data_IF_120871312113
#
_entry.id   IF_120871312113
#
_cell.length_a   1.000
_cell.length_b   1.000
_cell.length_c   1.000
_cell.angle_alpha   90.00
_cell.angle_beta   90.00
_cell.angle_gamma   90.00
#
_symmetry.space_group_name_H-M   'P 1'
#
loop_
_entity.id
_entity.type
_entity.pdbx_description
1 polymer ?
#
# COMPACT_ATOMS: atom_id res chain seq x y z
N UNK A 1 10.60 15.66 12.62
CA UNK A 1 8.97 14.73 12.67
C UNK A 1 9.17 13.43 11.83
N UNK A 2 9.58 12.47 11.89
CA UNK A 2 9.79 11.44 11.46
C UNK A 2 8.19 10.62 10.64
N UNK A 3 7.45 10.90 9.83
CA UNK A 3 6.17 10.34 9.73
C UNK A 3 5.79 9.82 8.16
N UNK A 4 5.48 8.22 8.43
CA UNK A 4 5.72 7.74 7.36
C UNK A 4 3.94 7.18 6.66
N UNK A 5 3.95 6.76 5.33
CA UNK A 5 2.63 6.29 5.30
C UNK A 5 3.14 4.88 4.39
N UNK A 6 2.21 4.18 4.03
CA UNK A 6 2.24 3.06 4.06
C UNK A 6 0.61 2.04 3.50
N UNK A 7 0.87 1.89 2.11
CA UNK A 7 -0.21 1.50 1.44
C UNK A 7 -0.73 0.17 1.71
N UNK A 8 -1.77 -0.46 1.11
CA UNK A 8 -1.95 -1.97 2.13
C UNK A 8 -2.35 -2.81 0.68
N UNK A 9 -2.94 -2.22 -0.40
CA UNK A 9 -3.08 -3.88 -1.50
C UNK A 9 -1.42 -3.61 -2.11
N UNK A 10 -1.25 -4.70 -2.60
CA UNK A 10 0.05 -5.09 -2.79
C UNK A 10 0.91 -4.70 -2.17
N UNK A 11 0.85 -4.00 -0.80
CA UNK A 11 2.39 -3.78 -0.32
C UNK A 11 2.03 -4.67 1.53
N UNK A 12 1.30 -4.62 1.86
CA UNK A 12 0.73 -5.09 3.11
C UNK A 12 -0.22 -6.31 2.57
N UNK A 13 -0.99 -6.21 1.85
CA UNK A 13 -1.88 -7.50 1.72
C UNK A 13 -1.51 -8.15 0.18
N UNK A 14 -1.81 -8.84 -0.66
CA UNK A 14 -1.76 -9.39 -1.69
C UNK A 14 -3.55 -9.09 -2.27
N UNK A 15 -4.03 -8.74 -3.16
CA UNK A 15 -5.01 -8.10 -3.43
C UNK A 15 -5.83 -8.79 -5.24
N UNK A 16 -5.12 -8.09 -6.20
CA UNK A 16 -5.27 -8.71 -7.12
C UNK A 16 -5.39 -10.32 -7.40
N UNK A 17 -4.33 -11.05 -7.12
CA UNK A 17 -4.57 -12.40 -7.17
C UNK A 17 -5.78 -13.05 -6.67
N UNK A 18 -6.14 -12.80 -5.13
CA UNK A 18 -7.28 -12.67 -4.69
C UNK A 18 -8.72 -12.31 -5.08
N UNK A 19 -8.60 -11.43 -5.89
CA UNK A 19 -9.75 -10.47 -6.74
C UNK A 19 -10.17 -11.41 -8.01
N UNK A 20 -9.36 -11.75 -9.06
CA UNK A 20 -9.23 -12.17 -9.59
C UNK A 20 -10.05 -14.17 -9.61
N UNK A 21 -9.11 -14.85 -8.07
CA UNK A 21 -9.98 -16.12 -8.04
C UNK A 21 -11.65 -16.25 -7.58
N UNK A 22 -11.40 -14.70 -6.78
CA UNK A 22 -13.16 -15.20 -6.25
C UNK A 22 -13.79 -14.80 -7.15
N UNK A 23 -14.01 -13.95 -8.48
CA UNK A 23 -14.44 -13.82 -9.48
C UNK A 23 -14.47 -14.59 -10.80
N UNK A 24 -13.65 -15.82 -10.65
CA UNK A 24 -13.26 -16.62 -11.42
C UNK A 24 -12.35 -15.98 -12.78
N UNK A 25 -12.17 -15.29 -12.81
CA UNK A 25 -11.25 -14.67 -13.69
C UNK A 25 -9.97 -14.98 -14.16
N UNK A 26 -9.55 -15.29 -15.34
CA UNK A 26 -7.51 -15.74 -15.41
C UNK A 26 -6.53 -14.25 -15.33
N UNK A 27 -5.82 -14.36 -15.01
CA UNK A 27 -4.69 -13.19 -14.53
C UNK A 27 -4.15 -13.29 -16.09
N UNK A 28 -4.07 -11.74 -16.83
CA UNK A 28 -3.28 -11.82 -18.03
C UNK A 28 -1.83 -12.84 -17.97
N UNK A 29 -1.82 -13.42 -19.09
CA UNK A 29 -0.40 -14.04 -19.45
C UNK A 29 0.67 -13.05 -19.77
N UNK A 30 0.42 -12.23 -19.67
CA UNK A 30 1.86 -11.19 -20.49
C UNK A 30 2.14 -10.94 -19.29
N UNK A 31 3.65 -10.54 -19.11
CA UNK A 31 4.76 -9.48 -17.89
C UNK A 31 4.40 -8.36 -17.65
N UNK A 32 3.41 -7.77 -18.76
CA UNK A 32 3.54 -5.85 -17.90
C UNK A 32 1.67 -6.31 -18.39
N UNK A 33 1.18 -4.73 -17.84
CA UNK A 33 -0.17 -4.56 -17.76
C UNK A 33 -0.34 -3.64 -16.75
N UNK A 34 -1.12 -3.11 -16.79
CA UNK A 34 -1.73 -1.53 -15.91
C UNK A 34 -2.80 -2.14 -14.77
N UNK A 35 -2.32 -1.24 -14.07
CA UNK A 35 -3.19 -1.70 -12.84
C UNK A 35 -4.34 -0.90 -12.59
N UNK A 36 -5.10 -1.39 -13.59
CA UNK A 36 -6.80 -1.34 -13.67
C UNK A 36 -7.04 -2.31 -14.31
N UNK A 37 -8.47 -3.01 -13.03
CA UNK A 37 -8.76 -3.56 -13.30
C UNK A 37 -9.55 -4.08 -14.71
N UNK A 38 -10.80 -3.76 -15.49
CA UNK A 38 -10.82 -3.24 -16.56
C UNK A 38 -10.16 -3.93 -17.17
N UNK A 39 -9.46 -3.14 -17.53
CA UNK A 39 -7.74 -3.25 -18.22
C UNK A 39 -7.29 -4.45 -18.39
N UNK A 40 -7.32 -4.85 -17.05
CA UNK A 40 -6.34 -6.41 -16.36
C UNK A 40 -6.76 -7.11 -16.77
N UNK A 41 -7.98 -7.17 -16.42
CA UNK A 41 -9.42 -7.83 -17.18
C UNK A 41 -10.12 -8.76 -18.48
N UNK A 42 -9.76 -7.42 -19.08
CA UNK A 42 -10.96 -7.43 -20.02
C UNK A 42 -12.36 -7.09 -20.36
N UNK A 43 -12.73 -6.24 -19.24
CA UNK A 43 -13.78 -6.14 -18.88
C UNK A 43 -14.25 -4.62 -18.79
N UNK A 44 -15.94 -4.51 -19.21
CA UNK A 44 -16.78 -3.60 -18.90
C UNK A 44 -16.25 -2.73 -17.72
N UNK A 45 -16.14 -1.65 -18.03
CA UNK A 45 -16.09 -1.00 -16.44
C UNK A 45 -16.80 -1.11 -15.43
N UNK A 46 -18.11 -0.89 -15.65
CA UNK A 46 -19.32 -1.37 -14.55
C UNK A 46 -18.90 -2.48 -14.35
N UNK A 47 -18.40 -3.89 -15.29
CA UNK A 47 -18.24 -5.20 -14.47
C UNK A 47 -16.70 -5.02 -13.37
N UNK A 48 -16.16 -4.65 -13.82
CA UNK A 48 -14.93 -4.10 -12.80
C UNK A 48 -15.06 -3.84 -11.56
N UNK A 49 -15.69 -2.42 -11.30
CA UNK A 49 -16.23 -1.93 -10.46
C UNK A 49 -17.39 -3.20 -9.22
N UNK A 50 -18.10 -3.98 -10.34
CA UNK A 50 -18.87 -4.92 -9.30
C UNK A 50 -18.01 -5.75 -8.73
N UNK A 51 -16.60 -5.95 -9.81
CA UNK A 51 -16.00 -7.39 -8.81
C UNK A 51 -15.54 -7.17 -7.98
N UNK A 52 -14.89 -5.94 -7.74
CA UNK A 52 -14.14 -4.90 -6.49
C UNK A 52 -15.57 -5.40 -5.36
N UNK A 53 -16.55 -4.58 -5.65
CA UNK A 53 -17.62 -4.32 -4.78
C UNK A 53 -18.05 -5.99 -3.69
N UNK A 54 -18.24 -6.86 -5.10
CA UNK A 54 -18.65 -8.13 -4.36
C UNK A 54 -17.29 -8.77 -3.78
N UNK A 55 -16.31 -8.66 -4.00
CA UNK A 55 -15.23 -9.26 -3.59
C UNK A 55 -15.36 -8.39 -2.22
N UNK A 56 -15.06 -6.94 -1.81
CA UNK A 56 -15.25 -6.42 -0.49
C UNK A 56 -16.72 -6.99 0.44
N UNK A 57 -17.43 -7.48 -0.05
CA UNK A 57 -18.42 -7.95 0.66
C UNK A 57 -18.11 -9.19 1.24
N UNK A 58 -17.68 -9.83 0.51
CA UNK A 58 -16.84 -11.31 0.87
C UNK A 58 -16.28 -12.04 2.05
N UNK A 59 -16.25 -13.01 2.47
CA UNK A 59 -15.41 -13.72 3.42
C UNK A 59 -14.03 -13.39 2.90
N UNK A 60 -13.53 -14.13 2.27
CA UNK A 60 -12.48 -14.13 1.46
C UNK A 60 -11.38 -12.85 1.38
N UNK A 61 -12.59 -11.54 1.48
CA UNK A 61 -11.85 -10.01 1.28
C UNK A 61 -11.24 -10.02 3.17
N UNK A 62 -12.22 -10.16 4.24
CA UNK A 62 -11.95 -10.17 5.20
C UNK A 62 -10.01 -11.49 5.94
N UNK A 63 -10.40 -12.35 5.13
CA UNK A 63 -9.82 -13.73 5.74
C UNK A 63 -8.16 -13.37 4.88
N UNK A 64 -7.97 -12.34 4.22
CA UNK A 64 -6.74 -11.83 3.31
C UNK A 64 -5.88 -12.12 4.51
N UNK A 65 -4.22 -12.76 3.91
CA UNK A 65 -3.10 -12.47 4.63
C UNK A 65 -2.39 -11.98 4.61
N UNK A 66 -1.29 -10.87 5.46
CA UNK A 66 -0.26 -10.43 5.39
C UNK A 66 0.85 -10.85 4.24
N UNK A 67 1.52 -9.85 3.29
CA UNK A 67 2.17 -10.06 2.62
C UNK A 67 3.56 -10.66 4.12
N UNK A 68 4.49 -11.50 3.68
CA UNK A 68 5.51 -12.34 4.21
C UNK A 68 6.39 -11.22 4.82
N UNK A 69 6.82 -11.42 6.26
CA UNK A 69 7.93 -10.34 6.83
C UNK A 69 7.22 -9.21 6.86
N UNK A 70 6.20 -8.45 6.52
CA UNK A 70 5.55 -7.29 6.76
C UNK A 70 5.24 -6.86 8.24
N UNK A 71 4.63 -7.64 9.14
CA UNK A 71 4.34 -7.55 10.27
C UNK A 71 5.85 -7.42 11.20
N UNK A 72 6.77 -8.46 10.87
CA UNK A 72 7.66 -8.75 11.62
C UNK A 72 8.56 -7.42 11.67
N UNK A 73 8.77 -6.67 10.43
CA UNK A 73 9.62 -5.58 9.67
C UNK A 73 9.02 -4.38 10.18
N UNK A 74 7.56 -4.12 10.33
CA UNK A 74 7.00 -2.84 10.48
C UNK A 74 7.26 -2.48 12.06
N UNK A 75 7.31 -4.25 13.12
CA UNK A 75 7.57 -3.72 14.03
C UNK A 75 8.80 -3.37 14.67
N UNK A 76 9.87 -3.32 14.15
CA UNK A 76 11.20 -3.42 14.08
C UNK A 76 11.23 -1.76 13.48
N UNK A 77 10.61 -1.16 12.60
CA UNK A 77 10.74 0.00 12.28
C UNK A 77 10.14 1.12 13.11
N UNK A 78 8.26 0.98 13.49
CA UNK A 78 8.16 1.63 14.93
C UNK A 78 8.51 2.47 15.45
N UNK A 79 9.50 2.05 16.29
CA UNK A 79 10.10 2.19 17.26
C UNK A 79 10.76 3.52 16.54
N UNK A 80 11.43 3.87 14.78
CA UNK A 80 11.68 5.06 14.34
C UNK A 80 11.06 5.78 13.71
N UNK A 81 10.32 6.37 13.68
CA UNK A 81 9.48 6.91 13.70
C UNK A 81 8.09 7.77 14.90
N UNK A 82 7.58 9.00 14.55
CA UNK A 82 7.06 9.41 15.42
C UNK A 82 5.41 8.75 14.95
N UNK A 83 5.10 8.96 14.00
CA UNK A 83 3.74 8.61 13.42
C UNK A 83 3.85 7.36 12.00
N UNK A 84 2.95 6.46 12.13
CA UNK A 84 2.77 5.84 10.88
C UNK A 84 1.50 5.61 10.86
N UNK A 85 1.13 5.90 9.47
CA UNK A 85 -0.44 5.76 9.05
C UNK A 85 -0.49 4.68 7.95
N UNK A 86 -1.88 4.10 7.78
CA UNK A 86 -1.94 3.57 7.16
C UNK A 86 -2.63 4.16 5.71
N UNK A 87 -1.84 4.05 4.21
CA UNK A 87 -2.62 5.49 3.83
C UNK A 87 -2.70 4.95 2.52
N UNK A 88 -4.46 4.19 1.92
CA UNK A 88 -4.99 3.38 0.85
C UNK A 88 -5.83 3.73 -0.19
N UNK A 89 -5.35 3.39 -1.47
CA UNK A 89 -6.83 3.79 -2.38
C UNK A 89 -8.40 3.60 -2.06
N UNK A 90 -8.37 2.46 -1.09
CA UNK A 90 -9.87 1.90 -0.92
C UNK A 90 -10.85 3.29 -0.73
N UNK A 91 -11.64 2.80 -0.77
CA UNK A 91 -13.12 3.59 -0.73
C UNK A 91 -13.90 3.27 0.51
N UNK A 92 -14.72 4.36 0.76
CA UNK A 92 -14.94 4.55 2.38
C UNK A 92 -15.72 3.90 2.89
N UNK A 93 -16.55 2.84 1.45
CA UNK A 93 -17.42 1.77 1.84
C UNK A 93 -17.30 0.61 2.73
N UNK A 94 -15.48 0.30 2.85
CA UNK A 94 -15.08 -0.52 3.25
C UNK A 94 -14.14 -0.28 4.69
N UNK A 95 -13.90 0.68 4.75
CA UNK A 95 -13.09 1.33 5.72
C UNK A 95 -13.35 0.35 7.04
N UNK A 96 -14.80 0.33 7.57
CA UNK A 96 -14.83 -0.44 8.82
C UNK A 96 -13.83 -1.79 8.87
N UNK A 97 -14.04 -2.37 7.78
CA UNK A 97 -13.63 -4.16 7.76
C UNK A 97 -11.70 -3.75 7.37
N UNK A 98 -11.63 -2.29 6.61
CA UNK A 98 -10.09 -2.37 6.43
C UNK A 98 -9.33 -2.17 8.11
N UNK A 99 -9.76 -1.21 8.44
CA UNK A 99 -9.44 -0.82 9.93
C UNK A 99 -9.50 -1.94 11.11
N UNK A 100 -10.63 -2.67 10.53
CA UNK A 100 -10.91 -4.03 11.63
C UNK A 100 -9.53 -5.32 11.09
N UNK A 101 -8.83 -5.13 9.98
CA UNK A 101 -8.12 -5.88 9.14
C UNK A 101 -6.84 -5.28 9.76
N UNK A 102 -6.33 -4.02 10.04
CA UNK A 102 -5.25 -3.53 9.91
C UNK A 102 -5.30 -3.72 11.59
N UNK A 103 -5.87 -3.31 12.63
CA UNK A 103 -6.23 -3.58 13.97
C UNK A 103 -6.01 -4.74 14.32
N UNK A 104 -6.13 -5.72 13.79
CA UNK A 104 -5.81 -7.23 13.64
C UNK A 104 -4.76 -8.19 13.47
N UNK A 105 -4.21 -7.25 12.13
CA UNK A 105 -2.78 -8.39 11.71
C UNK A 105 -1.88 -7.31 12.06
N UNK A 106 -2.26 -5.94 12.11
CA UNK A 106 -0.58 -4.95 12.94
C UNK A 106 -1.16 -4.06 14.16
N UNK A 107 -1.56 -4.93 15.03
CA UNK A 107 -1.96 -3.85 16.45
C UNK A 107 -0.69 -3.19 17.06
N UNK A 108 -0.94 -2.33 17.24
CA UNK A 108 -0.25 -0.84 17.75
C UNK A 108 1.03 -0.55 16.88
N UNK A 109 0.93 -1.02 15.42
CA UNK A 109 1.64 -0.38 14.42
C UNK A 109 1.54 1.19 14.09
N UNK A 110 0.05 1.30 13.86
CA UNK A 110 -0.54 2.28 12.98
C UNK A 110 -1.15 2.84 14.22
N UNK A 111 -1.06 4.57 13.62
CA UNK A 111 -1.70 5.25 14.62
C UNK A 111 -2.70 5.82 13.84
N UNK A 112 -3.14 5.72 12.60
CA UNK A 112 -4.58 6.06 11.78
C UNK A 112 -4.55 5.38 10.41
N UNK A 113 -5.63 5.01 9.59
CA UNK A 113 -6.29 4.41 8.38
C UNK A 113 -6.96 5.54 7.98
N UNK A 114 -6.22 5.71 6.80
CA UNK A 114 -6.62 7.06 5.61
C UNK A 114 -7.02 6.32 4.17
N UNK A 115 -8.44 6.66 4.19
CA UNK A 115 -8.70 6.06 2.72
C UNK A 115 -9.21 6.53 1.75
N UNK A 116 -8.42 7.08 0.69
CA UNK A 116 -8.27 8.25 -0.48
C UNK A 116 -9.47 8.24 -1.71
N UNK A 117 -10.32 7.15 -1.74
CA UNK A 117 -11.56 6.87 -2.45
C UNK A 117 -11.20 6.62 -3.53
N UNK A 118 -9.74 6.39 -4.33
CA UNK A 118 -9.40 6.07 -5.32
C UNK A 118 -10.53 5.76 -6.46
N UNK A 119 -10.26 6.14 -7.89
CA UNK A 119 -11.16 5.91 -8.98
C UNK A 119 -13.10 6.69 -8.42
N UNK A 120 -13.16 7.19 -7.24
CA UNK A 120 -14.09 8.10 -7.36
C UNK A 120 -14.08 9.40 -7.24
N UNK A 121 -15.56 10.03 -7.18
CA UNK A 121 -15.85 11.73 -7.50
C UNK A 121 -15.02 11.94 -6.04
N UNK A 122 -14.87 11.44 -4.92
CA UNK A 122 -14.04 11.95 -3.87
C UNK A 122 -12.92 11.52 -3.81
N UNK A 123 -11.80 11.36 -4.68
CA UNK A 123 -10.46 10.59 -5.05
C UNK A 123 -9.59 12.06 -4.22
N UNK A 124 -8.90 11.68 -3.23
CA UNK A 124 -8.04 12.51 -2.90
C UNK A 124 -6.95 12.02 -3.12
N UNK A 125 -5.73 12.79 -3.65
CA UNK A 125 -4.16 12.41 -4.03
C UNK A 125 -3.27 12.16 -2.93
N UNK A 126 -2.69 10.79 -2.69
CA UNK A 126 -1.71 10.40 -1.69
C UNK A 126 -0.57 11.34 -1.52
N UNK A 127 -0.36 12.29 -1.83
CA UNK A 127 0.95 13.07 -1.99
C UNK A 127 -0.18 14.42 -1.24
N UNK A 128 -1.24 14.67 -1.18
CA UNK A 128 -2.20 15.43 -0.73
C UNK A 128 -2.52 15.29 0.74
N UNK A 129 -2.44 14.38 1.29
CA UNK A 129 -2.80 13.78 2.61
C UNK A 129 -0.92 14.02 2.95
N UNK A 130 -0.10 13.18 2.11
CA UNK A 130 1.12 13.38 2.70
C UNK A 130 1.33 14.59 3.34
N UNK A 131 1.53 15.89 2.32
CA UNK A 131 1.44 17.31 2.63
C UNK A 131 0.48 17.63 3.97
N UNK A 132 -0.38 17.45 4.15
CA UNK A 132 -1.49 17.83 4.82
C UNK A 132 -1.08 17.30 6.45
N UNK A 133 -0.68 16.15 6.27
CA UNK A 133 -0.03 15.40 7.57
C UNK A 133 1.85 15.35 7.82
N UNK A 134 2.28 16.58 7.32
CA UNK A 134 3.81 16.21 7.33
C UNK A 134 3.97 15.04 7.41
N UNK A 135 4.01 13.87 6.45
CA UNK A 135 4.52 12.67 5.93
C UNK A 135 5.45 12.80 5.20
N UNK A 136 6.87 12.30 5.47
CA UNK A 136 8.18 12.70 4.73
C UNK A 136 8.50 11.67 4.22
N UNK A 137 7.59 10.06 4.29
CA UNK A 137 8.10 9.11 3.57
C UNK A 137 6.57 8.30 3.10
N UNK A 138 6.77 7.88 1.53
CA UNK A 138 5.55 7.31 1.63
C UNK A 138 6.39 5.51 0.99
N UNK A 139 5.75 4.41 1.60
CA UNK A 139 5.87 2.90 1.08
C UNK A 139 4.85 2.77 0.04
N UNK A 140 4.58 2.44 -1.26
CA UNK A 140 3.43 2.03 -2.11
C UNK A 140 4.20 1.48 -3.33
N UNK A 141 3.02 1.01 -4.21
CA UNK A 141 3.25 0.03 -5.07
C UNK A 141 3.30 0.62 -6.60
N UNK A 142 2.67 1.96 -6.42
CA UNK A 142 2.47 2.23 -7.50
C UNK A 142 3.52 3.43 -8.03
N UNK A 143 4.30 3.51 -9.02
CA UNK A 143 4.96 3.85 -9.74
C UNK A 143 4.78 5.67 -9.86
N UNK A 144 3.71 6.25 -10.00
CA UNK A 144 2.97 7.15 -10.17
C UNK A 144 3.13 7.68 -8.52
N UNK A 145 2.24 7.39 -7.34
CA UNK A 145 2.54 7.85 -6.34
C UNK A 145 3.44 8.43 -5.95
N UNK A 146 4.64 6.81 -6.04
CA UNK A 146 5.71 7.21 -5.42
C UNK A 146 6.78 8.56 -6.06
N UNK A 147 6.56 8.78 -8.07
CA UNK A 147 7.20 9.53 -8.43
C UNK A 147 6.74 10.90 -7.91
N UNK A 148 5.51 11.27 -7.70
CA UNK A 148 4.50 12.19 -7.77
C UNK A 148 5.02 12.51 -6.14
N UNK A 149 4.82 12.06 -4.81
CA UNK A 149 5.57 12.13 -3.74
C UNK A 149 6.72 12.48 -3.68
N UNK A 150 7.72 12.04 -4.17
CA UNK A 150 9.43 12.75 -5.03
C UNK A 150 9.28 14.31 -5.27
N UNK A 151 8.81 14.45 -6.63
CA UNK A 151 8.44 15.78 -6.72
C UNK A 151 7.87 16.46 -5.80
N UNK A 152 7.22 16.75 -4.65
CA UNK A 152 7.05 17.11 -3.65
C UNK A 152 7.82 16.78 -2.06
N UNK A 153 9.23 16.33 -2.73
CA UNK A 153 9.99 16.49 -1.37
C UNK A 153 9.71 15.31 -0.33
N UNK A 154 8.82 14.50 -0.69
CA UNK A 154 8.25 13.45 0.10
C UNK A 154 9.31 12.08 -0.33
N UNK A 155 9.99 11.55 0.45
CA UNK A 155 10.51 10.41 0.40
C UNK A 155 9.79 9.06 0.05
N UNK A 156 10.29 8.11 -1.11
CA UNK A 156 9.34 7.29 -1.58
C UNK A 156 10.24 5.83 -1.54
N UNK A 157 10.06 4.85 -0.99
CA UNK A 157 10.27 3.58 -1.29
C UNK A 157 9.23 2.70 -1.78
N UNK A 158 9.49 2.69 -3.36
CA UNK A 158 8.96 1.77 -4.07
C UNK A 158 8.89 0.42 -4.10
N UNK A 159 7.68 -0.25 -3.46
CA UNK A 159 7.17 -1.81 -3.17
C UNK A 159 7.07 -2.27 -4.63
N UNK A 160 7.98 -2.84 -5.53
CA UNK A 160 7.47 -2.86 -6.85
C UNK A 160 7.45 -4.44 -7.22
N UNK A 161 7.11 -5.40 -6.11
CA UNK A 161 7.20 -6.53 -6.74
C UNK A 161 7.09 -7.57 -5.07
N UNK A 162 7.05 -8.78 -4.88
CA UNK A 162 7.04 -9.87 -3.91
C UNK A 162 8.22 -11.18 -4.26
N UNK A 163 8.89 -11.37 -3.31
CA UNK A 163 10.03 -12.84 -3.22
C UNK A 163 10.89 -12.44 -4.72
N UNK A 164 11.39 -11.37 -5.14
CA UNK A 164 12.54 -11.00 -6.34
C UNK A 164 11.71 -10.51 -7.50
N UNK A 165 10.02 -10.63 -7.69
CA UNK A 165 9.80 -10.49 -9.28
C UNK A 165 9.16 -9.34 -8.78
N UNK A 166 9.18 -8.40 -9.76
CA UNK A 166 8.15 -7.43 -10.05
C UNK A 166 7.05 -7.38 -10.76
N UNK A 167 6.36 -6.76 -9.84
CA UNK A 167 5.02 -7.06 -10.49
C UNK A 167 4.69 -6.21 -11.86
N UNK A 168 3.48 -6.97 -12.37
CA UNK A 168 3.58 -6.77 -13.64
C UNK A 168 3.12 -4.95 -14.53
N UNK A 169 2.41 -4.05 -13.02
CA UNK A 169 2.13 -2.80 -13.50
C UNK A 169 3.12 -1.82 -12.68
N UNK A 170 4.16 -2.85 -12.28
CA UNK A 170 5.56 -1.95 -11.66
C UNK A 170 6.70 -1.71 -12.61
N UNK A 171 7.27 -0.67 -12.64
CA UNK A 171 8.52 -0.42 -13.54
C UNK A 171 9.54 -0.64 -12.26
N UNK A 172 10.84 -1.63 -13.17
CA UNK A 172 11.90 -1.67 -11.62
C UNK A 172 12.72 -0.60 -12.17
N UNK A 173 12.74 -0.08 -11.08
CA UNK A 173 13.76 1.45 -10.55
C UNK A 173 14.75 1.12 -10.09
N UNK A 174 16.03 1.72 -9.78
CA UNK A 174 17.19 1.96 -9.65
C UNK A 174 16.75 1.40 -8.13
N UNK A 175 15.80 1.94 -7.01
CA UNK A 175 15.73 1.65 -5.12
C UNK A 175 13.84 1.31 -5.51
N UNK A 176 13.89 0.52 -6.04
CA UNK A 176 12.61 -0.67 -6.24
C UNK A 176 12.89 -1.64 -5.22
N UNK A 177 12.29 -1.84 -4.37
CA UNK A 177 12.27 -3.34 -3.41
C UNK A 177 10.79 -4.33 -3.88
N UNK A 178 11.12 -5.28 -3.28
CA UNK A 178 10.53 -6.76 -3.75
C UNK A 178 9.81 -7.64 -2.44
N UNK A 179 10.51 -7.04 -1.17
CA UNK A 179 10.65 -7.81 0.06
C UNK A 179 10.39 -6.81 0.98
N UNK A 180 9.70 -7.30 2.21
CA UNK A 180 9.49 -6.20 3.31
C UNK A 180 11.18 -5.96 4.32
N UNK A 181 11.93 -7.39 3.80
CA UNK A 181 13.33 -7.09 4.07
C UNK A 181 14.24 -6.24 3.83
N UNK A 182 14.15 -6.12 2.29
CA UNK A 182 14.84 -5.26 0.84
C UNK A 182 14.00 -3.27 1.85
N UNK A 183 12.84 -3.37 2.26
CA UNK A 183 12.28 -2.01 2.99
C UNK A 183 13.40 -2.25 4.16
N UNK A 184 13.68 -2.64 5.18
CA UNK A 184 14.27 -2.59 6.27
C UNK A 184 15.75 -1.95 6.14
N UNK A 185 16.29 -2.62 4.83
CA UNK A 185 17.77 -2.57 4.27
C UNK A 185 17.95 -1.08 4.36
N UNK A 186 16.79 -0.68 2.89
CA UNK A 186 16.83 0.99 2.51
C UNK A 186 16.45 2.12 3.52
N UNK A 187 15.17 1.84 4.72
CA UNK A 187 14.95 2.56 5.11
C UNK A 187 15.52 3.40 5.95
N UNK A 188 15.41 5.09 5.72
CA UNK A 188 16.38 5.77 6.68
C UNK A 188 16.92 5.42 7.70
N UNK A 189 17.81 5.20 8.30
CA UNK A 189 18.21 5.63 9.61
C UNK A 189 18.24 6.81 10.52
N UNK A 190 16.82 6.99 10.40
CA UNK A 190 16.86 8.57 11.74
C UNK A 190 18.23 7.95 12.83
N UNK A 191 18.93 9.28 12.87
CA UNK A 191 19.85 9.03 14.30
C UNK A 191 18.61 9.39 15.39
N UNK A 192 18.47 8.93 15.67
CA UNK A 192 17.95 9.58 17.84
C UNK A 192 18.72 10.47 17.85
N UNK A 193 18.54 11.91 17.66
CA UNK A 193 19.23 12.85 18.24
C UNK A 193 19.21 12.80 19.80
N UNK A 194 20.40 12.22 20.52
CA UNK A 194 20.62 12.37 21.20
C UNK A 194 20.07 13.82 22.44
N UNK A 195 18.88 13.46 23.19
CA UNK A 195 18.96 14.54 23.83
C UNK A 195 19.55 15.01 24.93
N UNK A 196 20.61 15.79 24.45
CA UNK A 196 21.81 16.14 25.47
C UNK A 196 20.50 16.87 26.46
N UNK A 197 20.93 16.02 27.35
CA UNK A 197 20.89 16.28 29.34
C UNK A 197 21.16 17.34 29.60
N UNK A 198 20.68 18.73 29.87
CA UNK A 198 20.86 19.34 30.25
C UNK A 198 20.07 19.75 32.02
#
# INVERSE_FOLDING_TARGET
>A
MNRVAVDIDEVLVHFVKPLAKFNNVEMPKTNKYSYVYRHMFNVPEKESVRMVRDFYDSEEFTMLEPIYGSQPILRMLRPRVDKMYVLTGRQNCVREKTEEWINFHFPGIFDDVILTNSYTKFEVQKVDICNSLNIGMLIDDSDLNCAVCKNWGIDAIHFAGYDGEVYPWCNKVSNSVTSWTDVYNVFPRYKYTDVEEA
#
